data_IF_707666513526
#
_entry.id   IF_707666513526
#
_cell.length_a   1.000
_cell.length_b   1.000
_cell.length_c   1.000
_cell.angle_alpha   90.00
_cell.angle_beta   90.00
_cell.angle_gamma   90.00
#
_symmetry.space_group_name_H-M   'P 1'
#
loop_
_entity.id
_entity.type
_entity.pdbx_description
1 polymer ?
#
# COMPACT_ATOMS: atom_id res chain seq x y z
N UNK A 1 36.48 -4.75 -46.34
CA UNK A 1 35.05 -5.04 -46.34
C UNK A 1 34.63 -6.21 -45.51
N UNK A 2 35.27 -7.41 -45.38
CA UNK A 2 34.98 -8.75 -44.39
C UNK A 2 35.26 -7.59 -43.00
N UNK A 3 35.75 -6.77 -42.77
CA UNK A 3 36.57 -6.74 -41.11
C UNK A 3 35.47 -5.87 -40.50
N UNK A 4 34.39 -4.68 -41.50
CA UNK A 4 33.51 -3.80 -41.13
C UNK A 4 31.99 -4.69 -40.61
N UNK A 5 31.94 -5.75 -41.38
CA UNK A 5 30.70 -6.97 -40.92
C UNK A 5 30.78 -7.59 -39.86
N UNK A 6 32.36 -7.99 -39.97
CA UNK A 6 32.19 -8.72 -37.87
C UNK A 6 32.15 -7.14 -37.06
N UNK A 7 32.63 -6.24 -37.23
CA UNK A 7 32.46 -4.86 -35.76
C UNK A 7 30.81 -4.51 -36.07
N UNK A 8 30.01 -4.64 -36.51
CA UNK A 8 28.48 -4.50 -36.71
C UNK A 8 27.51 -5.85 -36.29
N UNK A 9 28.19 -6.50 -36.38
CA UNK A 9 27.34 -7.97 -35.67
C UNK A 9 27.96 -8.06 -34.14
N UNK A 10 28.93 -7.90 -33.98
CA UNK A 10 29.50 -7.49 -32.69
C UNK A 10 28.54 -6.23 -31.91
N UNK A 11 28.43 -5.17 -32.38
CA UNK A 11 27.70 -3.86 -32.05
C UNK A 11 26.29 -4.49 -31.62
N UNK A 12 25.59 -5.09 -33.12
CA UNK A 12 24.23 -5.29 -32.96
C UNK A 12 23.84 -6.72 -31.47
N UNK A 13 24.50 -7.60 -31.72
CA UNK A 13 24.93 -8.29 -30.56
C UNK A 13 24.90 -7.63 -29.17
N UNK A 14 25.67 -6.42 -29.02
CA UNK A 14 26.32 -6.41 -27.77
C UNK A 14 24.97 -5.31 -27.43
N UNK A 15 24.08 -4.58 -28.66
CA UNK A 15 22.85 -4.23 -28.45
C UNK A 15 21.42 -4.67 -27.95
N UNK A 16 21.48 -5.78 -28.46
CA UNK A 16 20.33 -7.18 -28.57
C UNK A 16 20.73 -7.81 -26.90
N UNK A 17 21.97 -7.54 -26.42
CA UNK A 17 22.22 -8.26 -24.86
C UNK A 17 21.97 -7.19 -24.25
N UNK A 18 21.97 -6.06 -24.13
CA UNK A 18 21.39 -4.85 -23.76
C UNK A 18 20.32 -4.62 -23.09
N UNK A 19 19.65 -4.87 -24.58
CA UNK A 19 17.75 -4.67 -24.62
C UNK A 19 17.57 -5.90 -23.27
N UNK A 20 18.45 -7.47 -23.27
CA UNK A 20 17.34 -8.29 -22.83
C UNK A 20 17.33 -7.21 -21.61
N UNK A 21 16.09 -7.20 -20.85
CA UNK A 21 16.05 -7.07 -19.84
C UNK A 21 16.12 -7.67 -18.57
N UNK A 22 17.32 -7.54 -17.77
CA UNK A 22 17.58 -8.94 -17.09
C UNK A 22 17.03 -9.19 -16.10
N UNK A 23 16.59 -10.24 -16.56
CA UNK A 23 15.07 -11.19 -15.96
C UNK A 23 15.41 -10.38 -14.65
N UNK A 24 15.07 -9.87 -13.52
CA UNK A 24 15.25 -9.84 -12.12
C UNK A 24 15.26 -11.05 -11.33
N UNK A 25 16.41 -11.56 -11.24
CA UNK A 25 16.25 -12.86 -10.47
C UNK A 25 15.28 -12.00 -9.02
N UNK A 26 14.37 -12.79 -9.04
CA UNK A 26 13.35 -12.72 -7.81
C UNK A 26 14.68 -13.37 -6.40
N UNK A 27 15.17 -12.13 -6.12
CA UNK A 27 15.88 -12.75 -4.63
C UNK A 27 15.03 -13.33 -3.77
N UNK A 28 15.27 -14.21 -3.41
CA UNK A 28 14.40 -14.90 -2.46
C UNK A 28 14.23 -13.49 -1.04
N UNK A 29 12.69 -13.65 -0.90
CA UNK A 29 12.57 -12.46 0.20
C UNK A 29 13.51 -12.66 1.48
N UNK A 30 14.52 -11.99 1.12
CA UNK A 30 14.99 -11.77 2.36
C UNK A 30 14.31 -11.31 4.01
N UNK A 31 13.36 -12.08 4.39
CA UNK A 31 13.02 -11.24 5.71
C UNK A 31 13.60 -10.48 6.68
N UNK A 32 14.97 -11.00 6.67
CA UNK A 32 15.71 -9.84 7.39
C UNK A 32 15.77 -8.15 6.86
N UNK A 33 15.71 -8.86 5.31
CA UNK A 33 16.16 -7.24 4.63
C UNK A 33 14.85 -6.28 4.47
N UNK A 34 13.40 -7.22 4.57
CA UNK A 34 12.02 -6.47 5.10
C UNK A 34 11.88 -6.03 6.42
N UNK A 35 12.90 -6.87 7.19
CA UNK A 35 12.62 -6.39 8.68
C UNK A 35 13.77 -5.35 9.19
N UNK A 36 13.67 -4.46 8.39
CA UNK A 36 14.75 -3.43 8.73
C UNK A 36 13.36 -2.66 9.83
N UNK A 37 14.25 -2.89 11.47
CA UNK A 37 13.23 -2.72 12.50
C UNK A 37 13.71 -1.19 12.49
N UNK A 38 14.98 -0.93 11.75
CA UNK A 38 14.95 0.69 12.35
C UNK A 38 13.79 1.78 11.03
N UNK A 39 13.76 1.02 9.95
CA UNK A 39 13.23 1.73 8.50
C UNK A 39 11.17 1.22 9.04
N UNK A 40 10.91 0.88 9.67
CA UNK A 40 9.38 -0.05 10.02
C UNK A 40 9.15 0.99 11.16
N UNK A 41 10.39 0.95 12.37
CA UNK A 41 10.24 2.33 12.86
C UNK A 41 10.02 3.61 12.94
N UNK A 42 10.64 4.02 11.60
CA UNK A 42 10.30 6.00 10.87
C UNK A 42 8.88 5.72 10.32
N UNK A 43 8.83 4.32 9.91
CA UNK A 43 7.08 4.92 8.99
C UNK A 43 6.56 4.63 9.95
N UNK A 44 5.83 3.64 11.03
CA UNK A 44 5.49 3.70 12.42
C UNK A 44 5.23 4.70 13.11
N UNK A 45 6.76 5.72 13.28
CA UNK A 45 5.86 7.17 13.88
C UNK A 45 4.80 7.86 13.40
N UNK A 46 4.76 8.67 12.68
CA UNK A 46 4.10 9.09 11.87
C UNK A 46 2.40 8.27 11.81
N UNK A 47 2.51 7.12 11.33
CA UNK A 47 1.12 6.09 11.27
C UNK A 47 0.47 6.12 12.82
N UNK A 48 1.62 5.88 13.38
CA UNK A 48 1.11 6.42 15.37
C UNK A 48 0.37 7.74 15.45
N UNK A 49 1.29 8.52 15.26
CA UNK A 49 0.15 9.77 15.54
C UNK A 49 -0.84 10.37 15.04
N UNK A 50 -1.12 9.94 13.65
CA UNK A 50 -2.02 9.97 12.68
C UNK A 50 -3.47 9.59 13.51
N UNK A 51 -3.24 7.81 14.18
CA UNK A 51 -3.70 7.17 14.74
C UNK A 51 -4.59 7.67 15.87
N UNK A 52 -3.68 8.50 17.06
CA UNK A 52 -4.30 9.50 17.99
C UNK A 52 -5.16 10.61 17.81
N UNK A 53 -5.06 10.96 16.35
CA UNK A 53 -6.19 11.97 15.74
C UNK A 53 -7.50 11.03 15.69
N UNK A 54 -7.61 10.27 15.24
CA UNK A 54 -8.40 9.07 14.06
C UNK A 54 -9.93 9.48 14.70
N UNK A 55 -9.74 9.77 16.35
CA UNK A 55 -11.46 9.83 17.06
C UNK A 55 -11.74 10.99 16.93
N UNK A 56 -11.02 12.11 16.39
CA UNK A 56 -11.38 13.70 16.14
C UNK A 56 -11.65 14.10 14.75
N UNK A 57 -11.55 12.79 14.09
CA UNK A 57 -11.54 12.58 12.30
C UNK A 57 -12.69 11.55 12.07
N UNK A 58 -13.60 11.36 13.57
CA UNK A 58 -14.61 10.31 13.26
C UNK A 58 -15.69 10.88 12.72
N UNK A 59 -16.14 12.16 12.77
CA UNK A 59 -16.96 13.18 12.29
C UNK A 59 -17.42 12.70 10.45
N UNK A 60 -15.68 12.74 9.58
CA UNK A 60 -15.56 12.29 8.65
C UNK A 60 -16.44 11.40 7.93
N UNK A 61 -16.22 10.58 8.70
CA UNK A 61 -16.77 8.78 8.36
C UNK A 61 -18.67 8.95 8.16
N UNK A 62 -19.53 9.54 9.13
CA UNK A 62 -20.65 10.03 8.54
C UNK A 62 -21.36 11.42 7.31
N UNK A 63 -19.97 11.40 6.34
CA UNK A 63 -20.59 12.52 5.40
C UNK A 63 -19.68 11.74 4.14
N UNK A 64 -21.24 11.27 3.69
CA UNK A 64 -20.79 10.62 2.04
C UNK A 64 -20.13 11.42 1.22
N UNK A 65 -20.36 12.78 0.76
CA UNK A 65 -19.55 13.94 0.54
C UNK A 65 -17.88 13.67 0.81
N UNK A 66 -17.62 14.09 2.32
CA UNK A 66 -16.58 13.48 2.25
C UNK A 66 -15.50 12.25 1.63
N UNK A 67 -16.39 11.44 2.06
CA UNK A 67 -15.98 10.03 1.12
C UNK A 67 -15.37 10.14 0.30
N UNK A 68 -16.59 10.52 -0.69
CA UNK A 68 -16.60 10.69 -2.16
C UNK A 68 -15.12 11.45 -2.33
N UNK A 69 -14.88 13.00 -1.79
CA UNK A 69 -14.14 13.56 -2.34
C UNK A 69 -12.63 12.75 -1.52
N UNK A 70 -12.22 12.28 -0.43
CA UNK A 70 -11.34 10.94 -0.04
C UNK A 70 -11.18 9.91 -0.71
N UNK A 71 -12.30 9.88 -1.47
CA UNK A 71 -12.35 8.59 -2.42
C UNK A 71 -11.26 8.82 -3.49
N UNK A 72 -11.76 10.03 -4.40
CA UNK A 72 -11.39 10.73 -5.04
C UNK A 72 -9.53 11.00 -5.44
N UNK A 73 -8.98 11.97 -4.63
CA UNK A 73 -8.12 12.20 -3.97
C UNK A 73 -7.19 10.40 -3.70
N UNK A 74 -7.98 9.62 -3.18
CA UNK A 74 -6.99 8.61 -3.01
C UNK A 74 -6.75 7.65 -4.99
N UNK A 75 -7.67 7.83 -5.90
CA UNK A 75 -7.66 7.62 -7.10
C UNK A 75 -6.21 8.48 -7.73
N UNK A 76 -6.09 9.46 -7.43
CA UNK A 76 -5.09 10.78 -7.77
C UNK A 76 -3.43 9.97 -7.16
N UNK A 77 -4.04 9.77 -5.90
CA UNK A 77 -2.40 9.28 -5.33
C UNK A 77 -2.10 8.10 -5.42
N UNK A 78 -3.01 6.91 -6.01
CA UNK A 78 -2.87 5.78 -6.84
C UNK A 78 -2.32 5.96 -8.29
N UNK A 79 -2.76 7.15 -9.11
CA UNK A 79 -2.02 7.39 -10.17
C UNK A 79 -0.59 8.04 -10.50
N UNK A 80 -0.12 8.39 -9.09
CA UNK A 80 0.63 9.30 -9.43
C UNK A 80 2.00 8.43 -9.54
N UNK A 81 1.98 7.05 -9.43
CA UNK A 81 3.35 6.02 -9.65
C UNK A 81 3.30 5.69 -11.24
N UNK A 82 2.79 6.00 -11.84
CA UNK A 82 2.79 6.00 -13.49
C UNK A 82 3.49 6.97 -13.77
N UNK A 83 3.91 8.12 -13.51
CA UNK A 83 4.36 9.08 -13.90
C UNK A 83 6.22 8.98 -13.26
N UNK A 84 6.57 8.11 -12.46
CA UNK A 84 7.82 7.71 -12.16
C UNK A 84 8.43 6.42 -12.47
N UNK A 85 9.71 6.20 -13.12
CA UNK A 85 10.56 4.54 -13.23
C UNK A 85 10.24 4.27 -12.19
N UNK A 86 10.19 3.10 -12.45
CA UNK A 86 10.84 1.96 -11.60
C UNK A 86 12.52 2.06 -10.64
N UNK A 87 12.09 2.37 -9.68
CA UNK A 87 13.31 2.60 -8.71
C UNK A 87 14.21 1.54 -8.17
N UNK A 88 15.24 1.87 -7.97
CA UNK A 88 15.94 0.67 -7.95
C UNK A 88 16.91 0.49 -6.05
N UNK A 89 15.97 1.69 -5.65
CA UNK A 89 16.52 1.32 -4.33
C UNK A 89 15.54 0.44 -3.09
N UNK A 90 16.61 -0.30 -2.18
CA UNK A 90 16.21 -0.97 -1.07
C UNK A 90 16.78 -0.52 0.02
N UNK A 91 16.17 -1.51 0.95
CA UNK A 91 16.04 -0.95 2.40
C UNK A 91 17.38 -0.36 3.02
N UNK A 92 18.48 -0.92 2.28
CA UNK A 92 19.87 -0.51 2.65
C UNK A 92 20.66 0.77 2.11
N UNK A 93 19.53 1.42 0.80
CA UNK A 93 19.71 2.87 0.38
C UNK A 93 18.87 3.82 0.64
N UNK A 94 17.53 3.22 1.54
CA UNK A 94 16.80 4.20 1.43
C UNK A 94 17.32 5.52 2.95
N UNK A 95 17.04 6.71 2.93
CA UNK A 95 17.18 7.46 3.82
C UNK A 95 16.10 7.41 4.92
N UNK A 96 16.33 7.89 6.39
CA UNK A 96 15.18 8.00 7.32
C UNK A 96 14.43 9.06 7.17
N UNK A 97 14.62 10.22 6.19
CA UNK A 97 13.31 10.96 6.02
C UNK A 97 12.57 10.53 4.52
N UNK A 98 13.10 9.31 3.88
CA UNK A 98 12.25 8.51 3.10
C UNK A 98 11.19 7.65 3.48
N UNK A 99 12.06 7.22 4.78
CA UNK A 99 11.06 6.17 5.38
C UNK A 99 10.10 7.16 6.31
N UNK A 100 10.65 8.13 6.55
CA UNK A 100 9.23 8.77 7.60
C UNK A 100 8.26 9.70 6.45
N UNK A 101 8.49 10.17 4.80
CA UNK A 101 7.54 10.73 4.05
C UNK A 101 7.17 9.18 3.70
N UNK A 102 7.42 8.44 3.72
CA UNK A 102 6.61 6.78 3.49
C UNK A 102 5.31 7.03 4.80
N UNK A 103 6.04 6.38 5.58
CA UNK A 103 5.29 6.87 6.83
C UNK A 103 4.08 7.41 6.66
N UNK A 104 3.97 8.90 6.50
CA UNK A 104 3.57 9.97 6.35
C UNK A 104 1.98 10.12 5.09
N UNK A 105 2.50 9.10 4.26
CA UNK A 105 1.83 8.13 3.19
C UNK A 105 0.80 7.21 3.80
N UNK A 106 1.60 6.64 4.82
CA UNK A 106 0.59 5.79 5.21
C UNK A 106 -0.35 6.34 6.13
N UNK A 107 0.37 7.38 7.33
CA UNK A 107 -0.63 8.43 7.95
C UNK A 107 -2.10 8.63 7.37
N UNK A 108 -2.40 9.25 5.78
CA UNK A 108 -3.20 9.52 5.54
C UNK A 108 -4.56 8.19 5.59
N UNK A 109 -4.00 7.05 6.07
CA UNK A 109 -5.02 5.94 6.03
C UNK A 109 -5.98 6.49 7.27
N UNK A 110 -6.13 7.14 7.99
CA UNK A 110 -6.63 7.85 8.87
C UNK A 110 -8.21 8.31 8.15
N UNK A 111 -8.01 8.90 7.26
CA UNK A 111 -8.92 9.29 6.33
C UNK A 111 -9.79 8.45 5.77
N UNK A 112 -11.12 8.39 5.35
CA UNK A 112 -12.26 7.72 5.19
C UNK A 112 -11.86 7.97 3.88
N UNK A 113 -11.52 6.26 2.99
CA UNK A 113 -11.19 6.05 1.92
C UNK A 113 -9.97 6.45 1.11
N UNK A 114 -8.97 6.43 1.76
CA UNK A 114 -7.54 6.51 1.37
C UNK A 114 -7.20 5.20 2.03
N UNK A 115 -6.62 4.69 1.21
CA UNK A 115 -5.72 3.44 1.22
C UNK A 115 -4.34 3.78 1.63
N UNK A 116 -4.11 3.62 2.80
CA UNK A 116 -2.63 3.53 3.44
C UNK A 116 -1.64 2.78 2.59
N UNK A 117 -2.21 1.63 2.11
CA UNK A 117 -1.02 0.92 1.70
C UNK A 117 -0.76 1.58 -0.29
N UNK A 118 -1.81 2.03 -0.56
CA UNK A 118 -1.39 2.78 -2.00
C UNK A 118 -0.63 3.91 -1.71
N UNK A 119 -1.27 4.48 -0.81
CA UNK A 119 -0.18 6.17 -0.48
C UNK A 119 1.31 5.60 -0.27
N UNK A 120 1.43 4.59 0.54
CA UNK A 120 2.35 4.26 0.99
C UNK A 120 3.48 4.03 -0.58
N UNK A 121 2.86 3.18 -1.09
CA UNK A 121 3.80 2.69 -2.53
C UNK A 121 3.59 3.82 -3.61
N UNK A 122 3.01 4.91 -3.70
CA UNK A 122 2.92 5.75 -4.17
C UNK A 122 4.04 6.60 -4.08
N UNK A 123 4.48 7.05 -2.26
CA UNK A 123 5.06 8.08 -2.00
C UNK A 123 6.82 7.14 -2.29
N UNK A 124 6.75 6.01 -1.77
CA UNK A 124 7.68 4.83 -1.79
C UNK A 124 8.34 5.45 -3.50
N UNK A 125 7.25 4.94 -4.95
CA UNK A 125 7.70 5.01 -6.10
C UNK A 125 8.07 6.63 -6.35
N UNK A 126 8.29 7.80 -5.78
CA UNK A 126 8.25 9.29 -5.64
C UNK A 126 9.89 9.14 -5.34
N UNK A 127 10.14 8.45 -4.46
CA UNK A 127 11.56 8.05 -3.47
C UNK A 127 12.35 7.32 -4.62
N UNK A 128 11.93 6.93 -5.43
CA UNK A 128 12.62 5.81 -6.14
C UNK A 128 13.02 4.44 -6.10
N UNK A 129 12.27 4.01 -4.87
CA UNK A 129 12.36 2.43 -4.40
C UNK A 129 11.79 1.71 -5.48
N UNK A 130 12.01 0.60 -5.39
CA UNK A 130 11.54 -0.81 -6.56
C UNK A 130 10.21 -0.81 -6.00
N UNK A 131 9.45 -1.09 -7.15
CA UNK A 131 7.79 -1.25 -7.02
C UNK A 131 7.12 -2.26 -6.24
N UNK A 132 8.10 -3.85 -6.20
CA UNK A 132 7.97 -4.83 -5.55
C UNK A 132 8.68 -5.01 -3.96
N UNK A 133 9.38 -4.01 -3.41
CA UNK A 133 10.13 -3.97 -2.62
C UNK A 133 9.18 -2.76 -1.70
N UNK A 134 8.41 -1.71 -2.84
CA UNK A 134 7.75 -1.01 -2.15
C UNK A 134 6.47 -1.37 -1.28
N UNK A 135 5.71 -2.58 -2.07
CA UNK A 135 4.45 -2.97 -1.72
C UNK A 135 4.91 -4.28 -0.70
N UNK A 136 5.73 -4.68 -0.37
CA UNK A 136 6.58 -5.56 0.16
C UNK A 136 6.38 -4.94 1.66
N UNK A 137 7.18 -4.06 1.31
CA UNK A 137 7.44 -3.13 2.87
C UNK A 137 5.65 -2.51 3.26
N UNK A 138 5.09 -1.53 2.49
CA UNK A 138 3.83 -1.15 2.94
C UNK A 138 2.54 -2.35 3.67
N UNK A 139 2.94 -3.82 2.91
CA UNK A 139 2.13 -4.54 3.03
C UNK A 139 2.94 -4.92 5.18
N UNK A 140 3.82 -5.25 4.82
CA UNK A 140 4.66 -5.45 6.60
C UNK A 140 4.13 -4.33 7.10
N UNK A 141 4.15 -3.11 7.15
CA UNK A 141 3.73 -2.01 7.83
C UNK A 141 2.25 -2.17 8.43
N UNK A 142 1.23 -2.39 7.18
CA UNK A 142 -0.09 -2.20 7.53
C UNK A 142 -0.36 -3.80 8.56
N UNK A 143 0.72 -4.82 8.32
CA UNK A 143 0.36 -5.23 9.76
C UNK A 143 0.46 -5.03 10.79
N UNK A 144 2.02 -4.41 11.16
CA UNK A 144 1.88 -3.87 12.49
C UNK A 144 0.80 -3.12 12.81
N UNK A 145 0.36 -2.45 11.92
CA UNK A 145 -0.89 -1.24 12.18
C UNK A 145 -1.81 -1.95 12.72
N UNK A 146 -2.16 -3.02 12.19
CA UNK A 146 -3.39 -4.03 11.94
C UNK A 146 -3.27 -4.86 12.93
N UNK A 147 -2.26 -5.46 13.89
CA UNK A 147 -1.57 -5.74 15.02
C UNK A 147 -2.13 -4.93 16.34
N UNK A 148 -1.63 -3.46 16.34
CA UNK A 148 -1.77 -2.26 17.24
C UNK A 148 -3.21 -2.26 17.67
N UNK A 149 -3.96 -1.92 16.07
CA UNK A 149 -5.64 -1.79 16.37
C UNK A 149 -5.75 -2.86 17.29
N UNK A 150 -5.73 -3.83 16.85
CA UNK A 150 -6.41 -5.65 17.13
C UNK A 150 -6.02 -5.39 18.67
N UNK A 151 -4.92 -5.38 18.98
CA UNK A 151 -4.49 -4.90 20.75
C UNK A 151 -5.81 -3.86 21.80
N UNK A 152 -5.70 -2.59 21.05
CA UNK A 152 -6.59 -1.48 21.48
C UNK A 152 -7.34 -1.79 21.59
N UNK A 153 -8.31 -2.12 20.48
CA UNK A 153 -9.93 -2.86 20.65
C UNK A 153 -9.87 -3.63 21.55
N UNK A 154 -9.43 -4.58 21.76
CA UNK A 154 -9.25 -5.93 22.70
C UNK A 154 -8.97 -5.08 24.39
N UNK A 155 -8.00 -4.57 24.22
CA UNK A 155 -7.84 -3.47 25.45
C UNK A 155 -9.25 -2.86 26.16
N UNK A 156 -10.02 -2.00 25.26
CA UNK A 156 -11.38 -1.72 25.13
C UNK A 156 -12.56 -2.53 25.88
N UNK A 157 -12.21 -3.79 24.95
CA UNK A 157 -13.63 -4.66 25.37
C UNK A 157 -13.26 -5.02 26.45
N UNK A 158 -11.98 -5.26 27.00
CA UNK A 158 -11.94 -5.82 28.43
C UNK A 158 -12.74 -4.61 29.49
N UNK A 159 -12.21 -3.76 29.21
CA UNK A 159 -12.06 -2.17 30.02
C UNK A 159 -13.59 -2.07 30.22
N UNK A 160 -14.44 -2.25 29.12
CA UNK A 160 -16.04 -1.75 29.32
C UNK A 160 -16.85 -3.16 29.42
N UNK A 161 -16.17 -3.81 29.66
CA UNK A 161 -16.87 -5.11 30.01
C UNK A 161 -17.36 -6.40 29.62
N UNK A 162 -17.48 -7.29 29.51
CA UNK A 162 -18.13 -8.44 28.28
C UNK A 162 -19.38 -8.32 28.54
N UNK A 163 -20.07 -7.43 29.42
CA UNK A 163 -22.12 -7.82 29.17
C UNK A 163 -22.60 -7.43 28.35
N UNK A 164 -22.53 -7.02 26.85
CA UNK A 164 -22.72 -7.37 25.69
C UNK A 164 -22.37 -8.13 24.64
N UNK A 165 -21.72 -9.61 24.94
CA UNK A 165 -20.89 -10.39 24.41
C UNK A 165 -21.89 -11.76 24.41
N UNK A 166 -22.94 -11.80 23.61
CA UNK A 166 -23.60 -13.03 23.74
C UNK A 166 -22.62 -14.33 22.48
N UNK A 167 -23.14 -15.24 22.44
CA UNK A 167 -22.64 -16.56 21.54
C UNK A 167 -22.83 -16.29 20.00
N UNK A 168 -23.89 -15.83 19.78
CA UNK A 168 -24.28 -15.23 18.65
C UNK A 168 -23.33 -14.07 18.03
N UNK A 169 -22.87 -13.26 18.95
CA UNK A 169 -21.78 -12.29 18.44
C UNK A 169 -20.64 -12.75 17.64
N UNK A 170 -20.11 -13.82 18.93
CA UNK A 170 -18.74 -14.23 18.85
C UNK A 170 -18.43 -15.22 17.41
N UNK A 171 -20.00 -16.16 17.08
CA UNK A 171 -19.84 -16.68 16.13
C UNK A 171 -19.73 -15.70 14.89
N UNK A 172 -20.48 -14.32 14.58
CA UNK A 172 -20.31 -13.35 13.58
C UNK A 172 -18.98 -12.85 13.40
N UNK A 173 -18.38 -12.64 14.62
CA UNK A 173 -17.03 -12.37 14.90
C UNK A 173 -16.24 -13.39 14.15
N UNK A 174 -16.13 -14.59 14.50
CA UNK A 174 -15.23 -15.27 13.33
C UNK A 174 -15.61 -16.26 12.56
N UNK A 175 -17.12 -15.73 12.21
CA UNK A 175 -16.88 -15.76 10.35
C UNK A 175 -16.60 -14.78 10.06
N UNK A 176 -17.16 -13.70 10.27
CA UNK A 176 -16.40 -12.21 9.66
C UNK A 176 -14.79 -12.46 9.11
N UNK A 177 -13.87 -13.15 10.57
CA UNK A 177 -12.56 -12.83 10.52
C UNK A 177 -12.39 -13.83 9.66
N UNK A 178 -12.54 -15.08 9.19
CA UNK A 178 -12.37 -16.11 8.51
C UNK A 178 -12.43 -15.88 6.90
N UNK A 179 -13.91 -14.73 6.81
CA UNK A 179 -13.86 -14.31 5.28
C UNK A 179 -13.04 -13.41 4.97
N UNK A 180 -12.55 -12.29 5.65
CA UNK A 180 -11.48 -11.09 5.70
C UNK A 180 -10.20 -11.77 5.84
N UNK A 181 -10.07 -13.12 6.12
CA UNK A 181 -8.39 -14.11 5.87
C UNK A 181 -8.29 -14.14 4.51
N UNK A 182 -9.34 -14.95 4.01
CA UNK A 182 -9.65 -15.63 2.57
C UNK A 182 -9.85 -14.53 1.76
N UNK A 183 -10.30 -13.57 1.72
CA UNK A 183 -10.49 -11.63 0.93
C UNK A 183 -9.19 -11.21 0.75
N UNK A 184 -8.30 -11.42 2.35
CA UNK A 184 -6.79 -11.07 1.88
C UNK A 184 -6.13 -11.51 1.75
N UNK A 185 -6.06 -12.59 1.59
CA UNK A 185 -5.00 -13.72 0.98
C UNK A 185 -5.34 -13.51 -1.02
N UNK A 186 -6.43 -13.31 -1.01
CA UNK A 186 -7.22 -13.15 -2.63
C UNK A 186 -6.64 -11.52 -3.09
N UNK A 187 -6.57 -10.95 -1.83
CA UNK A 187 -6.56 -9.41 -2.43
C UNK A 187 -5.03 -9.31 -2.57
N UNK A 188 -3.79 -9.65 -1.38
CA UNK A 188 -2.70 -9.63 -1.90
C UNK A 188 -1.85 -10.54 -3.13
N UNK A 189 -2.85 -11.33 -2.90
CA UNK A 189 -2.59 -11.82 -4.63
C UNK A 189 -2.16 -11.21 -5.69
N UNK A 190 -3.32 -10.53 -5.85
CA UNK A 190 -4.14 -9.87 -6.79
C UNK A 190 -3.33 -8.58 -6.90
N UNK A 191 -2.99 -7.77 -6.20
CA UNK A 191 -2.53 -6.75 -5.79
C UNK A 191 -1.01 -6.98 -5.98
N UNK A 192 -0.05 -7.89 -5.25
CA UNK A 192 1.04 -8.33 -6.30
C UNK A 192 1.41 -8.68 -7.59
N UNK A 193 0.49 -9.74 -8.38
CA UNK A 193 0.65 -9.41 -9.33
C UNK A 193 0.22 -8.40 -10.37
N UNK A 194 -1.01 -7.58 -9.94
CA UNK A 194 -1.14 -6.20 -10.73
C UNK A 194 -0.29 -4.87 -10.78
N UNK A 195 -0.02 -5.15 -9.83
CA UNK A 195 1.16 -3.97 -8.91
C UNK A 195 2.59 -4.02 -10.07
N UNK A 196 3.03 -5.43 -10.09
CA UNK A 196 3.81 -6.25 -11.02
C UNK A 196 3.85 -5.69 -12.60
N UNK A 197 2.73 -5.96 -13.17
CA UNK A 197 2.48 -5.88 -14.72
C UNK A 197 1.78 -4.36 -15.05
N UNK A 198 1.00 -3.60 -14.37
CA UNK A 198 0.26 -2.83 -14.73
C UNK A 198 0.73 -1.81 -14.00
N UNK A 199 0.79 -1.70 -12.61
CA UNK A 199 1.53 -0.84 -12.06
C UNK A 199 -0.14 -0.54 -11.33
N UNK A 200 -0.29 0.89 -10.34
CA UNK A 200 -1.72 1.28 -9.90
C UNK A 200 -2.81 1.79 -10.59
N UNK A 201 -2.41 2.01 -11.51
CA UNK A 201 -3.45 2.59 -12.07
C UNK A 201 -4.85 2.28 -12.34
N UNK A 202 -5.12 0.74 -12.63
CA UNK A 202 -6.09 0.24 -12.47
C UNK A 202 -7.26 0.71 -11.31
N UNK A 203 -6.49 0.11 -10.19
CA UNK A 203 -7.15 0.89 -8.95
C UNK A 203 -7.53 2.40 -8.47
N UNK A 204 -6.80 3.16 -9.08
CA UNK A 204 -7.09 4.70 -9.25
C UNK A 204 -8.40 4.70 -9.55
N UNK A 205 -8.72 4.44 -11.26
CA UNK A 205 -9.83 4.34 -12.40
C UNK A 205 -11.16 3.34 -11.40
N UNK A 206 -10.58 2.53 -10.66
CA UNK A 206 -11.77 1.96 -9.84
C UNK A 206 -12.36 2.93 -8.39
N UNK A 207 -11.01 3.52 -7.83
CA UNK A 207 -11.55 4.63 -7.25
C UNK A 207 -12.26 6.24 -7.59
N UNK A 208 -11.92 6.29 -8.53
CA UNK A 208 -12.59 7.31 -9.36
C UNK A 208 -14.04 7.21 -9.79
N UNK A 209 -14.39 5.93 -10.04
CA UNK A 209 -16.02 5.44 -10.54
C UNK A 209 -16.57 5.05 -9.11
N UNK A 210 -15.83 4.69 -8.38
CA UNK A 210 -16.44 4.50 -6.31
C UNK A 210 -16.96 6.07 -6.17
N UNK A 211 -16.04 7.29 -6.41
CA UNK A 211 -16.47 8.46 -5.73
C UNK A 211 -17.45 9.20 -6.59
N UNK A 212 -17.29 8.79 -7.80
CA UNK A 212 -18.59 9.10 -8.69
C UNK A 212 -19.69 8.59 -8.10
N UNK A 213 -20.01 7.65 -8.10
CA UNK A 213 -20.83 6.70 -7.81
C UNK A 213 -21.35 7.32 -6.27
N UNK A 214 -20.70 7.08 -5.30
CA UNK A 214 -20.60 7.84 -4.53
C UNK A 214 -21.28 9.38 -3.64
N UNK A 215 -21.12 9.78 -4.91
CA UNK A 215 -21.43 11.45 -5.32
C UNK A 215 -22.92 11.68 -5.35
N UNK A 216 -22.92 10.83 -6.52
CA UNK A 216 -24.21 10.86 -7.12
C UNK A 216 -24.99 10.09 -6.15
N UNK A 217 -24.90 9.27 -5.19
CA UNK A 217 -25.63 8.49 -3.86
C UNK A 217 -26.05 10.21 -3.09
N UNK A 218 -24.96 11.02 -2.38
CA UNK A 218 -24.83 11.80 -1.58
C UNK A 218 -26.02 12.79 -2.33
N UNK A 219 -26.24 13.19 -4.11
CA UNK A 219 -27.27 13.66 -4.09
C UNK A 219 -28.93 13.38 -4.56
N UNK A 220 -29.05 12.17 -4.03
CA UNK A 220 -30.27 11.54 -3.82
C UNK A 220 -30.56 11.04 -2.16
N UNK A 221 -29.86 11.23 -1.51
CA UNK A 221 -29.60 10.87 -0.41
C UNK A 221 -30.41 12.36 0.63
#
# INVERSE_FOLDING_TARGET
>A
HVSSRAHLTRIHRALALARIPKKKRRRPLDLKSLMDFKLLRTMALPIILAYCFYNSLSFLVGSLLAIAAFLFLNGLILYIPQFFPTGNKDSRNMSRVEGLLIGLGGALSVLPGISGIGAMVSVSSICGVDRSYALDNALMASMVISAAMVVSDAVRLVAGGFGGVTFRIVLVYLASAFASFLGGMLGVRLLKKTVGERGFSFFAFYCWGLSLFTFFLNLVA
#
